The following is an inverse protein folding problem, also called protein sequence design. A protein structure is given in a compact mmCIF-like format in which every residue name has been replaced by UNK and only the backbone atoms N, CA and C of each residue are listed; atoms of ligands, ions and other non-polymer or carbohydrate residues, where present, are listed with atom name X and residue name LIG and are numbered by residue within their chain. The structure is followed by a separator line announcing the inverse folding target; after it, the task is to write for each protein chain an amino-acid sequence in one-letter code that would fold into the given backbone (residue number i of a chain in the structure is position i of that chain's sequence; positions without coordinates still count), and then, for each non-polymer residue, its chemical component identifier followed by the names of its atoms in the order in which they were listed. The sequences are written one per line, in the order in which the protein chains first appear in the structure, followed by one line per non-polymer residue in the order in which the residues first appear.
data_IF_527468280514
#
_entry.id   IF_527468280514
#
_cell.length_a   1.000
_cell.length_b   1.000
_cell.length_c   1.000
_cell.angle_alpha   90.00
_cell.angle_beta   90.00
_cell.angle_gamma   90.00
#
_symmetry.space_group_name_H-M   'P 1'
#
loop_
_entity.id
_entity.type
_entity.pdbx_description
1 polymer ?
#
# COMPACT_ATOMS: atom_id res chain seq x y z
N UNK A 1 12.90 -25.29 24.21
CA UNK A 1 12.59 -24.87 22.60
C UNK A 1 11.66 -24.02 22.51
N UNK A 2 11.49 -22.78 22.48
CA UNK A 2 10.69 -22.15 22.20
C UNK A 2 9.78 -22.38 20.70
N UNK A 3 8.10 -22.77 20.55
CA UNK A 3 8.23 -22.64 19.11
C UNK A 3 7.62 -21.78 18.67
N UNK A 4 7.28 -20.28 19.40
CA UNK A 4 7.27 -18.75 18.89
C UNK A 4 8.93 -18.30 19.12
N UNK A 5 9.49 -18.47 17.98
CA UNK A 5 10.52 -17.74 18.66
C UNK A 5 10.52 -16.45 17.75
N UNK A 6 10.05 -16.42 16.84
CA UNK A 6 9.62 -14.82 16.61
C UNK A 6 7.99 -13.78 16.91
N UNK A 7 7.97 -14.28 18.26
CA UNK A 7 6.68 -14.04 19.27
C UNK A 7 5.47 -13.53 18.31
N UNK A 8 5.31 -14.13 17.30
CA UNK A 8 4.33 -14.32 15.93
C UNK A 8 2.68 -14.19 16.99
N UNK A 9 2.41 -14.95 18.32
CA UNK A 9 1.38 -14.40 18.55
C UNK A 9 1.30 -13.55 19.90
N UNK A 10 2.22 -12.81 19.83
CA UNK A 10 2.21 -11.22 20.64
C UNK A 10 1.52 -10.31 19.64
N UNK A 11 2.34 -10.57 18.12
CA UNK A 11 2.56 -9.67 17.07
C UNK A 11 0.51 -9.64 16.56
N UNK A 12 0.00 -10.93 16.94
CA UNK A 12 -0.85 -11.16 16.35
C UNK A 12 -2.14 -10.51 17.15
N UNK A 13 -1.79 -10.71 18.28
CA UNK A 13 -2.53 -9.76 19.99
C UNK A 13 -2.48 -8.38 19.85
N UNK A 14 -1.66 -7.55 18.81
CA UNK A 14 -1.32 -6.60 19.34
C UNK A 14 -1.88 -6.00 17.30
N UNK A 15 -2.44 -6.80 16.87
CA UNK A 15 -2.75 -6.50 15.75
C UNK A 15 -3.61 -5.30 15.83
N UNK A 16 -4.80 -5.04 16.08
CA UNK A 16 -5.75 -4.23 16.76
C UNK A 16 -4.95 -3.00 17.06
N UNK A 17 -3.83 -2.83 17.29
CA UNK A 17 -3.31 -1.42 17.93
C UNK A 17 -2.65 -1.46 16.47
N UNK A 18 -2.03 -2.53 15.97
CA UNK A 18 -1.49 -2.15 14.75
C UNK A 18 -2.20 -1.29 13.27
N UNK A 19 -3.70 -1.66 13.67
CA UNK A 19 -4.47 -1.35 12.94
C UNK A 19 -5.19 0.44 13.04
N UNK A 20 -5.36 0.95 14.20
CA UNK A 20 -5.63 1.83 15.01
C UNK A 20 -4.82 2.82 14.45
N UNK A 21 -3.09 2.82 14.87
CA UNK A 21 -1.65 3.10 14.37
C UNK A 21 -1.65 3.36 12.90
N UNK A 22 -1.94 2.61 12.08
CA UNK A 22 -1.65 2.78 10.65
C UNK A 22 -2.69 3.26 9.76
N UNK A 23 -3.94 3.45 10.17
CA UNK A 23 -4.94 4.44 10.12
C UNK A 23 -4.54 6.21 10.03
N UNK A 24 -3.77 6.28 11.27
CA UNK A 24 -2.92 7.84 11.40
C UNK A 24 -2.04 7.78 10.38
N UNK A 25 -1.07 7.01 10.47
CA UNK A 25 0.12 7.08 9.47
C UNK A 25 0.04 8.26 8.33
N UNK A 26 -0.80 8.00 7.39
CA UNK A 26 -1.05 8.84 5.98
C UNK A 26 -1.01 10.52 6.53
N UNK A 27 -1.36 10.59 7.34
CA UNK A 27 -1.72 12.23 8.27
C UNK A 27 -2.34 13.01 7.02
N UNK A 28 -1.73 14.02 6.72
CA UNK A 28 -2.33 14.73 5.53
C UNK A 28 -2.12 14.84 4.02
N UNK A 29 -1.72 13.31 3.85
CA UNK A 29 -1.49 12.60 2.27
C UNK A 29 -2.42 12.53 1.57
N UNK A 30 -2.95 13.07 0.73
CA UNK A 30 -3.61 13.20 -0.16
C UNK A 30 -3.47 13.02 -1.65
N UNK A 31 -4.12 13.20 -2.62
CA UNK A 31 -4.35 13.47 -4.14
C UNK A 31 -5.40 14.27 -4.54
N UNK A 32 -4.71 15.24 -5.41
CA UNK A 32 -5.51 16.19 -5.86
C UNK A 32 -6.04 15.85 -7.51
N UNK A 33 -7.65 16.43 -7.90
CA UNK A 33 -7.96 15.92 -8.99
C UNK A 33 -8.69 14.83 -9.46
N UNK A 34 -9.22 14.60 -10.78
CA UNK A 34 -9.65 13.53 -10.83
C UNK A 34 -9.22 12.28 -10.42
N UNK A 35 -9.49 11.01 -9.50
CA UNK A 35 -9.26 9.37 -9.57
C UNK A 35 -10.08 8.52 -10.60
N UNK A 36 -9.99 7.95 -11.33
CA UNK A 36 -10.66 7.45 -12.05
C UNK A 36 -10.56 5.98 -11.58
N UNK A 37 -9.57 5.23 -11.45
CA UNK A 37 -9.17 3.99 -10.68
C UNK A 37 -7.94 3.83 -10.02
N UNK A 38 -7.97 3.17 -8.72
CA UNK A 38 -7.07 2.81 -7.95
C UNK A 38 -6.20 1.14 -8.69
N UNK A 39 -4.86 1.30 -8.29
CA UNK A 39 -4.71 0.25 -8.75
C UNK A 39 -3.36 0.27 -7.52
N UNK A 40 -3.22 -0.99 -7.12
CA UNK A 40 -2.15 -0.98 -5.76
C UNK A 40 -1.08 -2.33 -6.17
N UNK A 41 -0.20 -1.95 -6.35
CA UNK A 41 1.00 -2.92 -6.74
C UNK A 41 2.16 -2.92 -5.82
N UNK A 42 1.96 -4.73 -5.84
CA UNK A 42 2.92 -5.28 -4.69
C UNK A 42 2.65 -6.85 -4.95
N UNK A 43 3.47 -7.90 -3.93
CA UNK A 43 4.12 -8.72 -3.85
C UNK A 43 3.56 -9.43 -2.48
N UNK A 44 3.35 -11.00 -2.98
CA UNK A 44 2.85 -11.17 -1.28
C UNK A 44 1.56 -10.78 -0.10
N UNK A 45 2.10 -10.63 0.84
CA UNK A 45 1.58 -9.94 2.17
C UNK A 45 1.38 -8.50 1.95
N UNK A 46 2.22 -7.84 1.15
CA UNK A 46 1.86 -6.16 0.46
C UNK A 46 0.28 -6.22 -0.77
N UNK A 47 0.71 -7.22 -1.47
CA UNK A 47 -0.65 -7.56 -2.18
C UNK A 47 -2.17 -7.58 -1.86
N UNK A 48 -1.85 -8.84 -0.87
CA UNK A 48 -3.33 -9.12 0.03
C UNK A 48 -3.58 -7.81 0.40
N UNK A 49 -3.12 -6.77 1.43
CA UNK A 49 -3.65 -5.40 1.08
C UNK A 49 -4.39 -4.99 0.64
N UNK A 50 -4.13 -5.18 -0.86
CA UNK A 50 -4.85 -4.34 -1.93
C UNK A 50 -6.09 -5.37 -2.49
N UNK A 51 -6.12 -6.78 -1.98
CA UNK A 51 -6.88 -7.55 -2.21
C UNK A 51 -8.15 -7.28 -1.30
N UNK A 52 -7.82 -7.06 -0.39
CA UNK A 52 -8.98 -6.63 1.07
C UNK A 52 -9.56 -4.62 1.02
N UNK A 53 -8.14 -3.97 0.19
CA UNK A 53 -9.08 -2.49 -0.33
C UNK A 53 -10.17 -2.58 -1.64
N UNK A 54 -9.87 -3.69 -1.74
CA UNK A 54 -10.68 -3.89 -3.69
C UNK A 54 -12.28 -4.50 -2.96
N UNK A 55 -12.20 -5.39 -1.86
CA UNK A 55 -13.23 -6.07 -1.33
C UNK A 55 -14.12 -4.91 -0.38
N UNK A 56 -13.15 -4.33 0.00
CA UNK A 56 -13.77 -2.84 0.97
C UNK A 56 -14.34 -1.79 0.10
N UNK A 57 -14.09 -1.89 -1.00
CA UNK A 57 -14.54 -0.90 -1.91
C UNK A 57 -15.12 -1.60 -2.80
N UNK A 58 -16.16 -2.28 -3.00
CA UNK A 58 -16.51 -2.83 -3.55
C UNK A 58 -18.53 -2.10 -4.10
N UNK A 59 -18.65 -1.51 -3.32
CA UNK A 59 -19.71 -0.09 -3.33
C UNK A 59 -19.41 0.63 -3.82
N UNK A 60 -18.27 1.08 -4.56
CA UNK A 60 -17.97 2.74 -4.65
C UNK A 60 -17.64 2.06 -6.03
N UNK A 61 -17.89 3.41 -7.14
CA UNK A 61 -17.58 3.47 -8.54
C UNK A 61 -16.48 3.15 -8.95
N UNK A 62 -15.51 3.52 -8.27
CA UNK A 62 -14.05 3.66 -8.38
C UNK A 62 -13.58 2.01 -8.62
N UNK A 63 -13.22 1.45 -9.48
CA UNK A 63 -12.67 0.72 -10.16
C UNK A 63 -10.84 0.10 -9.38
N UNK A 64 -10.88 -0.88 -8.60
CA UNK A 64 -9.95 -1.24 -7.73
C UNK A 64 -9.35 -2.22 -8.43
N UNK A 65 -7.50 -2.42 -8.81
CA UNK A 65 -7.33 -3.43 -9.21
C UNK A 65 -5.73 -4.09 -8.71
N UNK A 66 -5.75 -4.83 -8.40
CA UNK A 66 -4.45 -5.60 -7.89
C UNK A 66 -3.44 -5.86 -8.65
N UNK A 67 -2.18 -5.33 -9.06
CA UNK A 67 -1.19 -5.95 -10.13
C UNK A 67 0.36 -6.44 -8.84
N UNK A 68 0.51 -7.74 -9.07
CA UNK A 68 1.22 -8.66 -9.06
C UNK A 68 2.32 -8.73 -9.69
N UNK A 69 2.58 -7.92 -11.07
CA UNK A 69 3.80 -7.64 -12.06
C UNK A 69 4.55 -6.62 -12.27
N UNK A 70 5.48 -6.74 -13.09
CA UNK A 70 6.47 -6.27 -13.09
C UNK A 70 5.70 -4.56 -13.82
N UNK A 71 5.61 -4.64 -14.51
CA UNK A 71 4.18 -3.50 -15.69
C UNK A 71 3.11 -3.61 -15.36
N UNK A 72 2.02 -2.07 -15.09
CA UNK A 72 1.44 -1.86 -14.65
C UNK A 72 0.10 -2.45 -15.53
N UNK A 73 -1.50 -2.09 -15.57
CA UNK A 73 -2.41 -2.62 -16.82
C UNK A 73 -2.08 -1.45 -17.57
N UNK A 74 -2.73 -2.01 -18.82
CA UNK A 74 -2.58 -0.46 -20.01
C UNK A 74 -3.63 0.69 -19.73
N UNK A 75 -4.54 0.98 -19.09
CA UNK A 75 -5.01 1.89 -18.46
C UNK A 75 -5.09 2.49 -17.83
N UNK A 76 -3.84 2.39 -16.99
CA UNK A 76 -3.93 3.37 -16.22
C UNK A 76 -2.81 4.78 -16.69
N UNK A 77 -3.12 5.89 -16.45
CA UNK A 77 -2.58 6.91 -17.03
C UNK A 77 -2.55 7.72 -15.56
N UNK A 78 -2.86 9.29 -15.53
CA UNK A 78 -2.43 10.48 -14.94
C UNK A 78 -3.65 10.87 -14.36
N UNK A 79 -4.98 9.93 -14.50
CA UNK A 79 -6.13 9.62 -13.41
C UNK A 79 -6.08 8.81 -12.64
N UNK A 80 -4.74 7.92 -12.80
CA UNK A 80 -5.11 6.18 -11.42
C UNK A 80 -4.49 7.28 -10.32
N UNK A 81 -4.76 6.51 -9.27
CA UNK A 81 -4.06 6.53 -8.28
C UNK A 81 -3.27 5.12 -8.16
N UNK A 82 -2.12 5.26 -7.81
CA UNK A 82 -1.47 3.54 -7.48
C UNK A 82 -0.84 3.92 -6.02
N UNK A 83 -1.30 2.53 -5.34
CA UNK A 83 -0.57 2.26 -4.07
C UNK A 83 0.98 1.51 -4.72
N UNK A 84 1.86 1.96 -4.30
CA UNK A 84 3.43 1.01 -4.81
C UNK A 84 3.28 0.65 -2.94
N UNK A 85 3.08 -0.91 -2.65
CA UNK A 85 3.05 -1.09 -1.35
C UNK A 85 4.54 -2.35 -1.46
N UNK A 86 5.78 -2.14 -0.60
CA UNK A 86 6.86 -3.01 -0.57
C UNK A 86 6.79 -2.98 1.10
N UNK A 87 7.19 -3.80 1.54
CA UNK A 87 6.95 -3.64 2.90
C UNK A 87 8.63 -3.51 3.39
N UNK A 88 9.34 -4.06 2.57
CA UNK A 88 11.28 -3.74 2.48
C UNK A 88 11.46 -2.84 1.68
N UNK A 89 10.73 -2.22 0.95
CA UNK A 89 10.43 -0.85 -0.30
C UNK A 89 11.68 -1.42 -1.29
N UNK A 90 12.09 -2.80 -1.67
CA UNK A 90 13.18 -3.34 -2.67
C UNK A 90 12.95 -4.43 -3.26
N UNK A 91 11.28 -4.53 -3.20
CA UNK A 91 10.62 -5.54 -4.43
C UNK A 91 10.62 -5.16 -5.73
N UNK A 92 11.15 -6.11 -6.38
CA UNK A 92 11.76 -5.73 -7.86
C UNK A 92 10.79 -5.35 -8.33
N UNK A 93 9.57 -6.39 -8.76
CA UNK A 93 8.20 -5.95 -9.31
C UNK A 93 7.23 -4.58 -8.71
N UNK A 94 7.29 -4.37 -7.72
CA UNK A 94 6.69 -2.99 -7.16
C UNK A 94 7.65 -1.98 -7.65
N UNK A 95 9.00 -2.20 -7.88
CA UNK A 95 9.81 -1.01 -8.01
C UNK A 95 9.81 -0.79 -9.64
N UNK A 96 9.80 -1.93 -10.69
CA UNK A 96 9.38 -1.69 -11.32
C UNK A 96 8.07 -1.19 -12.06
N UNK A 97 6.97 -1.26 -11.29
CA UNK A 97 5.61 -0.67 -11.57
C UNK A 97 5.44 0.22 -10.91
N UNK A 98 6.19 0.51 -10.13
CA UNK A 98 6.72 2.17 -9.63
C UNK A 98 6.97 3.34 -10.48
N UNK A 99 7.97 2.65 -11.45
CA UNK A 99 8.86 3.59 -12.42
C UNK A 99 7.94 3.48 -13.54
N UNK A 100 7.14 2.23 -14.07
CA UNK A 100 6.32 2.44 -15.08
C UNK A 100 4.75 3.42 -14.67
N UNK A 101 4.30 3.63 -13.47
CA UNK A 101 3.66 4.60 -12.87
C UNK A 101 4.28 5.95 -12.94
N UNK A 102 4.99 5.88 -12.54
CA UNK A 102 6.06 7.38 -12.86
C UNK A 102 5.86 7.92 -14.52
N UNK A 103 6.68 6.87 -15.09
CA UNK A 103 6.30 7.36 -16.61
C UNK A 103 4.98 7.75 -17.56
N UNK A 104 4.05 7.23 -16.93
CA UNK A 104 2.76 7.64 -17.19
C UNK A 104 2.01 8.84 -16.25
N UNK A 105 3.20 9.04 -15.55
CA UNK A 105 2.52 10.73 -14.89
C UNK A 105 1.29 10.14 -13.72
N UNK A 106 1.12 8.74 -13.36
CA UNK A 106 0.06 8.46 -11.86
C UNK A 106 0.14 9.14 -10.79
N UNK A 107 -0.65 9.26 -10.36
CA UNK A 107 -0.94 9.81 -8.98
C UNK A 107 -0.22 8.25 -8.44
N UNK A 108 0.47 8.61 -7.15
CA UNK A 108 1.54 7.38 -6.68
C UNK A 108 1.83 7.74 -5.35
N UNK A 109 1.32 6.88 -4.28
CA UNK A 109 1.14 6.71 -2.82
C UNK A 109 2.01 5.28 -2.71
N UNK A 110 3.47 5.74 -2.32
CA UNK A 110 4.18 4.47 -1.57
C UNK A 110 4.12 4.18 -0.26
N UNK A 111 3.82 3.06 0.36
CA UNK A 111 4.11 2.61 1.45
C UNK A 111 4.77 1.14 1.98
N UNK A 112 5.26 2.17 2.59
CA UNK A 112 6.69 0.94 2.95
C UNK A 112 7.56 1.10 4.31
N UNK A 113 7.96 0.21 4.80
CA UNK A 113 9.01 0.70 5.93
C UNK A 113 10.33 0.87 5.56
N UNK A 114 11.20 1.48 4.32
CA UNK A 114 12.31 2.00 4.25
C UNK A 114 12.69 1.71 2.46
N UNK A 115 13.92 1.23 2.04
CA UNK A 115 14.10 0.94 1.38
C UNK A 115 14.32 1.85 0.31
N UNK A 116 14.33 1.55 -1.20
CA UNK A 116 14.60 2.31 -2.61
C UNK A 116 12.95 2.74 -2.71
N UNK A 117 11.81 2.43 -2.40
CA UNK A 117 10.86 3.07 -2.82
C UNK A 117 10.27 4.26 -1.59
N UNK A 118 11.21 4.45 -0.71
CA UNK A 118 10.56 5.38 0.63
C UNK A 118 11.81 6.42 -0.02
N UNK A 119 13.57 6.32 -0.77
CA UNK A 119 13.72 6.99 -0.90
C UNK A 119 13.49 7.82 -2.64
N UNK A 120 12.66 7.27 -2.92
CA UNK A 120 12.28 7.32 -4.68
C UNK A 120 11.10 7.96 -4.35
N UNK A 121 9.99 7.92 -4.08
CA UNK A 121 8.76 8.22 -4.25
C UNK A 121 8.48 9.32 -2.92
N UNK A 122 7.47 10.29 -3.67
CA UNK A 122 7.73 11.89 -3.71
C UNK A 122 6.64 11.46 -2.18
N UNK A 123 5.40 10.99 -2.69
CA UNK A 123 4.42 10.52 -1.37
C UNK A 123 4.71 9.45 -0.85
N UNK A 124 5.14 9.31 0.50
CA UNK A 124 5.29 8.16 1.14
C UNK A 124 4.66 8.19 2.39
N UNK A 125 4.03 6.66 3.09
CA UNK A 125 4.00 6.91 3.94
C UNK A 125 4.92 5.68 4.48
N UNK A 126 5.50 6.12 5.19
CA UNK A 126 6.29 5.30 6.43
C UNK A 126 5.80 4.53 7.65
N UNK A 127 5.92 2.87 7.46
CA UNK A 127 5.24 2.35 8.20
C UNK A 127 6.47 1.65 9.07
N UNK A 128 6.44 0.84 10.41
CA UNK A 128 7.35 1.03 11.38
C UNK A 128 7.72 -0.60 11.16
N UNK A 129 9.34 -0.37 10.32
CA UNK A 129 9.87 -1.39 9.94
C UNK A 129 10.24 -2.50 11.54
N UNK A 130 10.95 -3.93 11.48
CA UNK A 130 10.73 -5.05 12.34
C UNK A 130 10.16 -6.22 12.18
N UNK A 131 8.88 -5.87 11.77
CA UNK A 131 7.75 -7.05 11.68
C UNK A 131 8.44 -8.13 9.96
N UNK A 132 7.78 -9.27 10.49
CA UNK A 132 7.47 -10.42 9.41
C UNK A 132 6.64 -9.33 8.64
N UNK A 133 7.26 -9.50 6.79
CA UNK A 133 5.92 -8.22 5.64
C UNK A 133 4.55 -9.35 6.06
N UNK A 134 4.24 -10.44 6.12
CA UNK A 134 2.93 -11.36 6.99
C UNK A 134 2.21 -10.81 7.88
N UNK A 135 3.03 -10.40 8.58
CA UNK A 135 2.54 -9.95 10.03
C UNK A 135 2.43 -7.90 10.10
N UNK A 136 2.81 -7.78 9.42
CA UNK A 136 2.62 -6.14 8.68
C UNK A 136 1.68 -5.65 8.08
N UNK A 137 0.21 -6.66 7.83
CA UNK A 137 -0.41 -6.23 7.07
C UNK A 137 -1.36 -4.86 7.19
N UNK A 138 -2.05 -5.10 8.59
CA UNK A 138 -2.35 -3.85 8.96
C UNK A 138 -1.67 -2.39 8.51
N UNK A 139 -0.38 -2.36 8.47
CA UNK A 139 -0.15 -1.42 8.26
C UNK A 139 0.07 -1.49 6.88
N UNK A 140 0.21 -2.32 6.15
CA UNK A 140 -0.17 -2.11 4.50
C UNK A 140 -1.25 -1.85 4.13
N UNK A 141 -2.27 -2.40 4.64
CA UNK A 141 -3.85 -2.17 4.21
C UNK A 141 -4.59 -0.68 4.91
N UNK A 142 -4.19 -0.64 6.19
CA UNK A 142 -5.07 0.58 6.73
C UNK A 142 -4.44 2.02 6.25
N UNK A 143 -3.27 2.27 5.43
CA UNK A 143 -2.77 3.20 5.28
C UNK A 143 -3.18 3.86 3.77
N UNK A 144 -3.97 3.11 3.43
CA UNK A 144 -4.66 2.98 1.81
C UNK A 144 -5.78 3.78 2.29
N UNK A 145 -6.91 3.25 3.17
CA UNK A 145 -8.17 4.23 3.67
C UNK A 145 -7.58 5.01 4.33
N UNK A 146 -6.81 5.46 5.08
CA UNK A 146 -6.15 6.73 5.59
C UNK A 146 -6.23 8.21 4.41
N UNK A 147 -5.37 7.44 3.44
CA UNK A 147 -5.16 8.36 2.46
C UNK A 147 -6.49 8.84 1.26
N UNK A 148 -7.30 7.41 1.15
CA UNK A 148 -8.34 7.87 0.45
C UNK A 148 -9.57 8.67 1.24
N UNK A 149 -9.22 8.10 2.24
CA UNK A 149 -10.06 9.72 3.39
C UNK A 149 -10.04 11.06 3.37
N UNK A 150 -8.47 10.72 3.10
CA UNK A 150 -8.06 12.36 3.11
C UNK A 150 -7.82 12.98 1.73
N UNK A 151 -8.33 12.12 0.94
CA UNK A 151 -8.98 12.33 -1.07
C UNK A 151 -10.15 12.97 -1.05
N UNK A 152 -10.68 12.66 0.14
CA UNK A 152 -12.23 12.01 -0.11
C UNK A 152 -12.95 11.54 -0.83
N UNK A 153 -12.44 10.05 -1.27
CA UNK A 153 -13.00 9.13 -2.21
C UNK A 153 -13.81 8.11 -1.32
N UNK A 154 -13.57 8.01 -0.11
CA UNK A 154 -14.45 7.71 0.95
C UNK A 154 -14.85 8.23 2.42
#
# INVERSE_FOLDING_TARGET
MTLDSQNMLQIIKDFPMQCREALSLPREISVSGQVDNIVVTGMGGSAIGGDLLKTYLSDIDIPVYVNRDYKLPRFVNEHSLVFAVSYSGNTEETLSSFNDAKARNAKIIGITSGGKLADECENVVTVPSGLQPRAALGYLFFPMLGVLHNTNII
#
